data_IF_949139011527
#
_entry.id   IF_949139011527
#
_cell.length_a   1.000
_cell.length_b   1.000
_cell.length_c   1.000
_cell.angle_alpha   90.00
_cell.angle_beta   90.00
_cell.angle_gamma   90.00
#
_symmetry.space_group_name_H-M   'P 1'
#
loop_
_entity.id
_entity.type
_entity.pdbx_description
1 polymer ?
#
# COMPACT_ATOMS: atom_id res chain seq x y z
N UNK A 1 22.62 -39.52 -2.44
CA UNK A 1 22.33 -40.76 -1.60
C UNK A 1 22.17 -39.23 0.02
N UNK A 2 20.45 -39.37 0.56
CA UNK A 2 19.95 -39.21 1.57
C UNK A 2 20.35 -37.57 2.27
N UNK A 3 19.24 -37.04 3.29
CA UNK A 3 17.97 -37.48 3.39
C UNK A 3 17.20 -36.20 3.65
N UNK A 4 16.19 -35.63 3.54
CA UNK A 4 14.66 -35.49 3.54
C UNK A 4 14.21 -36.16 4.76
N UNK A 5 13.87 -34.97 5.92
CA UNK A 5 13.13 -35.49 6.98
C UNK A 5 12.33 -35.04 7.12
N UNK A 6 11.05 -35.93 6.82
CA UNK A 6 9.13 -35.14 6.91
C UNK A 6 8.98 -35.95 7.91
N UNK A 7 8.25 -35.05 8.81
CA UNK A 7 8.09 -35.54 10.20
C UNK A 7 6.51 -35.49 9.72
N UNK A 8 5.86 -36.83 9.53
CA UNK A 8 4.13 -37.62 9.37
C UNK A 8 3.31 -37.42 11.01
N UNK A 9 3.00 -36.43 11.05
CA UNK A 9 1.51 -37.09 12.26
C UNK A 9 0.31 -37.33 11.78
N UNK A 10 0.24 -38.93 11.43
CA UNK A 10 -1.29 -39.04 10.77
C UNK A 10 -1.82 -38.86 12.77
N UNK A 11 -3.22 -38.11 12.47
CA UNK A 11 -3.96 -39.37 13.32
C UNK A 11 -5.93 -38.57 12.40
N UNK A 12 -6.48 -39.96 11.92
CA UNK A 12 -7.70 -40.29 12.40
C UNK A 12 -8.74 -39.63 11.47
N UNK A 13 -9.27 -40.18 10.33
CA UNK A 13 -11.03 -39.97 9.67
C UNK A 13 -12.22 -40.14 11.05
N UNK A 14 -12.40 -38.78 11.35
CA UNK A 14 -13.96 -39.15 11.94
C UNK A 14 -14.63 -38.12 10.56
N UNK A 15 -15.86 -38.92 10.30
CA UNK A 15 -16.77 -38.36 9.58
C UNK A 15 -17.76 -37.26 9.95
N UNK A 16 -18.58 -36.47 10.39
CA UNK A 16 -19.31 -35.68 10.67
C UNK A 16 -20.03 -34.20 9.96
N UNK A 17 -21.15 -34.71 9.46
CA UNK A 17 -21.92 -33.58 8.66
C UNK A 17 -22.51 -32.47 9.84
N UNK A 18 -22.49 -31.12 9.41
CA UNK A 18 -23.40 -30.37 9.65
C UNK A 18 -22.83 -28.97 9.12
N UNK A 19 -23.46 -27.86 8.81
CA UNK A 19 -22.76 -26.42 8.79
C UNK A 19 -22.97 -25.82 10.40
N UNK A 20 -21.75 -25.46 10.42
CA UNK A 20 -21.39 -25.30 11.75
C UNK A 20 -20.82 -23.24 11.26
N UNK A 21 -21.51 -22.46 11.86
CA UNK A 21 -20.86 -21.09 11.57
C UNK A 21 -19.60 -21.04 11.93
N UNK A 22 -18.76 -19.81 11.43
CA UNK A 22 -16.89 -20.11 11.52
C UNK A 22 -16.79 -19.77 13.28
N UNK A 23 -15.98 -20.16 14.04
CA UNK A 23 -16.41 -20.37 15.38
C UNK A 23 -15.61 -18.96 15.76
N UNK A 24 -16.54 -18.49 17.06
CA UNK A 24 -15.56 -17.40 17.59
C UNK A 24 -15.25 -17.79 18.41
N UNK A 25 -13.77 -17.83 19.10
CA UNK A 25 -13.24 -18.61 19.91
C UNK A 25 -13.76 -17.77 21.23
N UNK A 26 -14.81 -18.47 21.89
CA UNK A 26 -15.11 -19.22 23.43
C UNK A 26 -14.28 -19.45 24.28
N UNK A 27 -13.04 -18.65 24.97
CA UNK A 27 -12.40 -19.25 25.82
C UNK A 27 -13.25 -18.55 27.49
N UNK A 28 -13.80 -19.85 27.81
CA UNK A 28 -14.34 -19.56 29.43
C UNK A 28 -13.36 -20.50 30.07
N UNK A 29 -12.41 -19.54 30.76
CA UNK A 29 -11.78 -20.19 31.78
C UNK A 29 -10.86 -19.21 32.94
N UNK A 30 -11.30 -19.33 34.16
CA UNK A 30 -10.40 -18.64 35.40
C UNK A 30 -8.78 -18.52 35.15
N UNK A 31 -8.35 -17.16 34.69
CA UNK A 31 -6.95 -16.91 34.85
C UNK A 31 -6.32 -15.99 33.73
N UNK A 32 -6.89 -15.09 33.16
CA UNK A 32 -6.75 -14.25 31.72
C UNK A 32 -5.64 -13.39 32.22
N UNK A 33 -4.43 -13.47 32.12
CA UNK A 33 -3.34 -12.43 32.05
C UNK A 33 -4.08 -11.69 31.27
N UNK A 34 -3.89 -10.33 31.99
CA UNK A 34 -4.20 -9.04 30.94
C UNK A 34 -3.56 -8.35 29.99
N UNK A 35 -2.33 -8.85 30.18
CA UNK A 35 -1.88 -8.67 28.78
C UNK A 35 -1.96 -9.37 27.05
N UNK A 36 -2.29 -10.99 27.90
CA UNK A 36 -2.63 -11.59 26.43
C UNK A 36 -3.70 -11.02 26.16
N UNK A 37 -4.72 -11.01 26.98
CA UNK A 37 -6.27 -10.44 26.26
C UNK A 37 -5.87 -8.52 25.66
N UNK A 38 -5.11 -7.65 26.78
CA UNK A 38 -4.98 -6.79 25.40
C UNK A 38 -4.27 -7.35 24.17
N UNK A 39 -3.64 -7.92 23.51
CA UNK A 39 -2.90 -8.58 22.55
C UNK A 39 -3.78 -9.29 21.80
N UNK A 40 -4.93 -10.44 22.17
CA UNK A 40 -6.05 -11.01 21.48
C UNK A 40 -6.54 -9.77 21.01
N UNK A 41 -7.36 -8.68 21.70
CA UNK A 41 -7.79 -7.24 21.37
C UNK A 41 -7.76 -7.11 20.08
N UNK A 42 -6.43 -6.50 20.13
CA UNK A 42 -5.40 -5.77 18.97
C UNK A 42 -5.26 -7.45 17.38
N UNK A 43 -5.37 -8.35 18.38
CA UNK A 43 -5.18 -9.36 17.06
C UNK A 43 -7.04 -9.49 16.25
N UNK A 44 -7.92 -9.17 17.35
CA UNK A 44 -9.17 -8.89 16.71
C UNK A 44 -10.02 -9.62 15.54
N UNK A 45 -9.22 -8.35 14.56
CA UNK A 45 -9.13 -8.14 13.35
C UNK A 45 -8.63 -9.25 12.23
N UNK A 46 -8.75 -10.32 12.05
CA UNK A 46 -8.13 -11.31 11.32
C UNK A 46 -8.18 -10.14 9.67
N UNK A 47 -8.00 -9.53 9.09
CA UNK A 47 -8.41 -8.72 8.72
C UNK A 47 -7.09 -8.58 7.14
N UNK A 48 -7.26 -8.20 5.93
CA UNK A 48 -6.54 -8.43 4.97
C UNK A 48 -5.88 -6.92 4.76
N UNK A 49 -7.05 -6.08 4.76
CA UNK A 49 -7.25 -4.64 4.63
C UNK A 49 -7.87 -3.63 5.47
N UNK A 50 -7.27 -2.72 5.70
CA UNK A 50 -8.24 -1.08 6.26
C UNK A 50 -10.03 -0.96 5.76
N UNK A 51 -9.53 -1.90 4.38
CA UNK A 51 -11.38 -1.54 3.70
C UNK A 51 -12.18 -3.30 4.11
N UNK A 52 -11.01 -3.82 4.02
CA UNK A 52 -11.77 -5.43 5.01
C UNK A 52 -11.95 -5.04 6.61
N UNK A 53 -11.26 -4.30 7.19
CA UNK A 53 -11.41 -4.04 9.12
C UNK A 53 -13.13 -3.26 8.95
N UNK A 54 -13.22 -2.23 8.28
CA UNK A 54 -14.12 -1.28 7.66
C UNK A 54 -15.46 -1.94 7.69
N UNK A 55 -15.53 -2.69 6.60
CA UNK A 55 -16.90 -3.21 5.93
C UNK A 55 -17.44 -4.59 7.03
N UNK A 56 -16.30 -5.63 7.28
CA UNK A 56 -17.11 -6.60 8.19
C UNK A 56 -17.34 -6.48 9.67
N UNK A 57 -16.34 -5.20 9.68
CA UNK A 57 -16.10 -5.13 11.65
C UNK A 57 -16.45 -3.83 11.83
N UNK A 58 -17.50 -2.94 10.71
CA UNK A 58 -18.06 -1.81 11.30
C UNK A 58 -17.42 -0.65 12.06
N UNK A 59 -15.78 -0.69 12.37
CA UNK A 59 -14.86 -0.31 12.34
C UNK A 59 -15.10 1.57 11.71
N UNK A 60 -14.91 2.65 12.15
CA UNK A 60 -14.98 3.74 11.16
C UNK A 60 -13.93 4.83 11.50
N UNK A 61 -13.01 4.77 12.79
CA UNK A 61 -11.86 5.43 12.86
C UNK A 61 -11.30 5.20 12.27
N UNK A 62 -10.12 6.51 12.20
CA UNK A 62 -8.65 6.69 11.19
C UNK A 62 -7.66 6.16 12.72
N UNK A 63 -6.41 5.28 12.21
CA UNK A 63 -5.79 4.78 12.87
C UNK A 63 -4.83 3.87 12.63
N UNK A 64 -3.95 2.98 13.54
CA UNK A 64 -3.08 2.25 13.47
C UNK A 64 -3.56 0.95 13.67
N UNK A 65 -3.81 -0.15 12.46
CA UNK A 65 -4.35 -1.50 12.54
C UNK A 65 -3.24 -2.33 12.49
N UNK A 66 -3.79 -3.20 12.79
CA UNK A 66 -3.04 -5.30 12.50
C UNK A 66 -3.51 -5.48 11.14
N UNK A 67 -3.14 -6.30 10.36
CA UNK A 67 -3.10 -6.68 9.13
C UNK A 67 -2.37 -7.74 9.41
N UNK A 68 -3.56 -8.96 8.48
CA UNK A 68 -2.27 -9.99 7.93
C UNK A 68 -2.33 -10.08 6.56
N UNK A 69 -1.06 -10.65 6.30
CA UNK A 69 -0.89 -11.19 4.59
C UNK A 69 -1.52 -12.25 4.08
N UNK A 70 -0.96 -12.86 2.76
CA UNK A 70 -1.71 -13.56 2.23
C UNK A 70 -0.95 -14.79 2.40
N UNK A 71 0.32 -14.73 2.93
CA UNK A 71 1.47 -15.92 3.32
C UNK A 71 1.19 -15.85 5.36
N UNK A 72 0.20 -14.95 5.48
CA UNK A 72 0.34 -14.90 7.43
C UNK A 72 1.29 -14.07 7.57
N UNK A 73 1.87 -13.30 7.46
CA UNK A 73 2.50 -12.43 8.23
C UNK A 73 1.88 -11.06 8.26
N UNK A 74 2.42 -10.95 10.27
CA UNK A 74 1.88 -9.96 10.25
C UNK A 74 1.87 -8.83 10.53
N UNK A 75 1.33 -7.24 9.80
CA UNK A 75 2.18 -6.05 9.93
C UNK A 75 1.42 -5.34 10.63
N UNK A 76 1.64 -3.63 11.14
CA UNK A 76 0.53 -2.97 11.95
C UNK A 76 0.90 -1.47 10.73
N UNK A 77 0.06 -1.33 10.06
CA UNK A 77 -0.61 -0.12 9.55
C UNK A 77 -0.92 1.14 10.06
N UNK A 78 -1.20 2.34 9.14
CA UNK A 78 -2.50 3.67 9.45
C UNK A 78 -3.66 3.42 8.23
N UNK A 79 -4.69 3.48 8.67
CA UNK A 79 -6.15 3.14 8.14
C UNK A 79 -6.27 4.27 8.32
N UNK A 80 -6.85 4.99 7.25
CA UNK A 80 -7.63 6.02 7.10
C UNK A 80 -9.26 5.60 6.57
N UNK A 81 -9.70 5.56 7.53
CA UNK A 81 -11.80 5.38 7.90
C UNK A 81 -12.15 6.11 7.12
N UNK A 82 -11.86 7.51 6.60
CA UNK A 82 -12.38 8.93 6.40
C UNK A 82 -12.43 8.92 4.97
N UNK A 83 -11.39 9.32 4.44
CA UNK A 83 -11.62 9.72 2.99
C UNK A 83 -12.66 9.21 2.12
N UNK A 84 -13.16 9.49 1.57
CA UNK A 84 -14.18 8.80 0.12
C UNK A 84 -15.14 8.02 0.90
N UNK A 85 -15.79 7.44 2.09
CA UNK A 85 -16.19 6.29 2.53
C UNK A 85 -14.86 5.47 3.18
N UNK A 86 -13.98 6.00 3.27
CA UNK A 86 -13.35 5.37 4.19
C UNK A 86 -12.46 3.44 3.94
N UNK A 87 -11.85 3.08 4.58
CA UNK A 87 -11.02 1.59 4.01
C UNK A 87 -9.79 1.80 3.44
N UNK A 88 -9.44 3.53 3.70
CA UNK A 88 -7.69 3.05 2.43
C UNK A 88 -6.24 2.73 3.72
N UNK A 89 -6.01 1.68 3.10
CA UNK A 89 -4.39 1.06 3.69
C UNK A 89 -2.91 1.99 3.27
N UNK A 90 -2.64 2.60 4.40
CA UNK A 90 -1.42 2.66 3.89
C UNK A 90 -0.05 1.76 3.49
N UNK A 91 0.42 1.92 2.48
CA UNK A 91 1.48 0.41 1.99
C UNK A 91 2.91 0.82 2.15
N UNK A 92 2.94 2.53 1.56
CA UNK A 92 4.36 2.89 1.43
C UNK A 92 4.59 4.44 1.63
N UNK A 93 5.73 5.09 1.64
CA UNK A 93 5.90 6.52 1.71
C UNK A 93 7.27 6.08 0.74
N UNK A 94 7.26 7.78 0.65
CA UNK A 94 8.83 7.95 -0.58
C UNK A 94 8.93 9.27 0.29
N UNK A 95 9.83 9.25 1.20
CA UNK A 95 11.18 10.57 1.71
C UNK A 95 12.16 10.94 1.68
N UNK A 96 12.15 12.23 1.51
CA UNK A 96 13.58 12.46 0.53
C UNK A 96 14.24 13.27 2.01
N UNK A 97 15.22 12.03 2.18
CA UNK A 97 16.08 12.40 3.68
C UNK A 97 17.24 13.65 3.73
N UNK A 98 17.74 13.52 2.22
CA UNK A 98 18.75 14.50 1.96
C UNK A 98 18.70 15.18 0.43
N UNK A 99 18.35 16.39 0.02
CA UNK A 99 18.28 16.46 -0.95
C UNK A 99 19.63 16.35 -1.96
N UNK A 100 21.14 17.19 -0.97
CA UNK A 100 21.97 17.15 -1.67
C UNK A 100 22.79 15.66 -1.54
N UNK A 101 22.13 14.90 -1.63
CA UNK A 101 22.65 13.39 -1.16
C UNK A 101 22.28 13.18 -2.23
N UNK A 102 23.12 12.61 -3.71
CA UNK A 102 22.64 12.21 -4.83
C UNK A 102 22.68 10.43 -4.92
N UNK A 103 21.58 9.91 -5.25
CA UNK A 103 21.24 8.37 -5.07
C UNK A 103 22.15 7.54 -3.57
N UNK A 104 22.18 8.24 -2.68
CA UNK A 104 23.18 7.88 -1.31
C UNK A 104 21.99 6.83 -0.29
N UNK A 105 23.00 6.74 0.73
CA UNK A 105 21.95 5.64 1.76
C UNK A 105 20.75 6.71 1.84
N UNK A 106 19.63 5.81 2.34
CA UNK A 106 18.46 6.62 2.22
C UNK A 106 17.22 6.68 1.00
N UNK A 107 18.09 6.82 -0.22
CA UNK A 107 17.16 6.64 -1.36
C UNK A 107 16.98 5.59 -1.86
N UNK A 108 16.15 4.98 -0.88
CA UNK A 108 15.23 3.36 -1.51
C UNK A 108 14.59 3.70 -2.97
N UNK A 109 13.42 4.37 -3.16
CA UNK A 109 12.87 4.51 -4.12
C UNK A 109 13.45 4.75 -5.40
N UNK A 110 14.90 4.96 -5.79
CA UNK A 110 15.81 5.04 -6.66
C UNK A 110 16.99 4.39 -6.99
N UNK A 111 18.46 4.77 -6.04
CA UNK A 111 19.45 3.94 -5.75
C UNK A 111 20.09 4.42 -4.80
N UNK A 112 20.54 3.68 -3.63
CA UNK A 112 21.70 3.81 -2.82
C UNK A 112 23.01 3.74 -3.18
N UNK A 113 23.49 2.96 -4.24
CA UNK A 113 24.68 2.57 -4.97
C UNK A 113 25.11 4.00 -6.26
N UNK A 114 24.76 4.96 -5.88
CA UNK A 114 24.84 6.21 -6.83
C UNK A 114 24.22 5.57 -7.99
N UNK A 115 24.22 7.11 -8.69
CA UNK A 115 23.94 7.46 -10.18
C UNK A 115 24.61 6.25 -10.58
N UNK A 116 24.42 4.83 -11.19
CA UNK A 116 25.31 4.23 -12.17
C UNK A 116 24.19 3.05 -12.90
N UNK A 117 24.94 3.73 -14.76
CA UNK A 117 24.48 3.13 -15.97
C UNK A 117 24.37 1.59 -15.75
N UNK A 118 25.24 0.67 -14.88
CA UNK A 118 25.10 -0.29 -14.90
C UNK A 118 24.27 -1.10 -13.93
N UNK A 119 23.48 0.12 -12.72
CA UNK A 119 22.59 -0.38 -12.27
C UNK A 119 21.13 0.51 -12.86
N UNK A 120 20.53 -0.37 -13.88
CA UNK A 120 19.75 0.69 -14.43
C UNK A 120 18.16 0.52 -13.74
N UNK A 121 18.25 -0.25 -13.08
CA UNK A 121 17.01 -0.43 -12.45
C UNK A 121 17.34 -0.06 -10.48
N UNK A 122 18.06 0.65 -10.47
CA UNK A 122 18.34 1.23 -8.43
C UNK A 122 18.29 0.10 -8.05
N UNK A 123 17.54 0.29 -7.03
CA UNK A 123 17.35 -0.85 -6.19
C UNK A 123 16.08 -1.75 -6.20
N UNK A 124 15.64 -1.34 -7.31
CA UNK A 124 14.44 -2.01 -7.77
C UNK A 124 13.37 -2.10 -6.91
N UNK A 125 13.00 -1.28 -5.91
CA UNK A 125 12.13 -1.61 -4.82
C UNK A 125 10.62 -0.88 -5.53
N UNK A 126 10.44 -0.70 -6.17
CA UNK A 126 8.67 -0.20 -6.86
C UNK A 126 8.50 -1.61 -7.20
N UNK A 127 9.20 -2.97 -7.76
CA UNK A 127 9.05 -4.63 -8.09
C UNK A 127 9.59 -5.21 -7.52
N UNK A 128 9.87 -5.55 -6.23
CA UNK A 128 10.59 -6.23 -4.84
C UNK A 128 9.69 -6.33 -4.17
N UNK A 129 9.90 -7.24 -3.21
CA UNK A 129 8.51 -7.52 -2.17
C UNK A 129 9.62 -7.27 -0.69
N UNK A 130 10.86 -6.69 -0.95
CA UNK A 130 11.34 -5.77 0.22
C UNK A 130 10.72 -4.97 0.99
N UNK A 131 10.82 -5.16 2.11
CA UNK A 131 9.92 -3.87 2.85
C UNK A 131 10.64 -3.28 4.34
N UNK A 132 10.32 -2.17 4.65
CA UNK A 132 11.29 -1.09 5.24
C UNK A 132 10.54 -0.06 6.12
N UNK A 133 10.84 0.42 7.35
CA UNK A 133 10.30 1.17 7.96
C UNK A 133 9.01 1.13 8.89
N UNK A 134 8.68 1.70 9.54
CA UNK A 134 7.15 2.13 10.41
C UNK A 134 6.39 2.64 10.14
N UNK A 135 5.07 2.18 10.28
CA UNK A 135 3.80 3.30 9.90
C UNK A 135 3.89 4.73 10.22
N UNK A 136 4.20 4.62 11.88
CA UNK A 136 4.30 5.65 12.76
C UNK A 136 5.51 6.87 12.20
N UNK A 137 6.58 6.43 11.09
CA UNK A 137 7.86 7.12 10.61
C UNK A 137 7.62 7.89 9.56
N UNK A 138 6.66 7.06 9.07
CA UNK A 138 6.33 7.31 7.43
C UNK A 138 6.43 8.71 7.14
N UNK A 139 6.67 9.78 8.16
CA UNK A 139 6.75 11.13 7.46
C UNK A 139 8.42 11.43 8.09
N UNK A 140 9.26 10.77 8.35
CA UNK A 140 10.54 10.81 8.87
C UNK A 140 11.72 10.21 8.00
N UNK A 141 11.15 8.63 7.53
CA UNK A 141 11.91 8.17 6.35
C UNK A 141 10.64 6.73 5.45
N UNK A 142 11.66 6.39 4.38
CA UNK A 142 10.83 5.95 3.85
C UNK A 142 9.93 4.63 4.49
N UNK A 143 8.56 4.48 4.07
CA UNK A 143 7.76 2.86 4.19
C UNK A 143 7.35 2.44 3.25
N UNK A 144 7.70 0.85 3.93
CA UNK A 144 6.92 0.22 2.54
C UNK A 144 6.36 -1.57 3.53
N UNK A 145 5.18 -1.35 3.51
CA UNK A 145 4.59 -3.03 4.29
C UNK A 145 4.56 -3.99 3.24
N UNK A 146 4.23 -5.10 4.05
CA UNK A 146 3.61 -6.31 3.07
C UNK A 146 2.12 -6.17 2.23
N UNK A 147 1.30 -5.12 2.54
CA UNK A 147 0.34 -4.90 1.46
C UNK A 147 0.87 -4.44 0.51
N UNK A 148 1.94 -3.48 0.29
CA UNK A 148 2.12 -2.80 -0.75
C UNK A 148 2.23 -4.25 -2.12
N UNK A 149 2.07 -5.48 -1.76
CA UNK A 149 2.57 -6.02 -2.81
C UNK A 149 1.46 -7.25 -2.89
N UNK A 150 0.85 -7.25 -1.36
CA UNK A 150 -0.15 -8.44 -1.37
C UNK A 150 -1.84 -8.04 -1.14
N UNK A 151 -1.95 -6.74 -1.25
CA UNK A 151 -3.27 -6.63 -1.33
C UNK A 151 -4.04 -6.34 -2.80
N UNK A 152 -5.03 -7.17 -2.94
CA UNK A 152 -5.65 -6.43 -4.46
C UNK A 152 -6.91 -5.31 -4.09
N UNK A 153 -6.49 -4.24 -5.02
CA UNK A 153 -6.73 -3.18 -4.77
C UNK A 153 -6.94 -2.32 -6.23
N UNK A 154 -8.01 -1.93 -6.05
CA UNK A 154 -9.10 -1.21 -7.42
C UNK A 154 -8.21 0.30 -7.58
N UNK A 155 -8.13 1.66 -6.20
CA UNK A 155 -7.54 2.71 -6.63
C UNK A 155 -6.42 2.71 -5.66
N UNK A 156 -5.95 4.69 -5.45
CA UNK A 156 -4.91 4.84 -5.20
C UNK A 156 -5.24 6.19 -4.18
N UNK A 157 -4.56 6.60 -2.87
CA UNK A 157 -4.66 7.69 -2.63
C UNK A 157 -3.45 8.13 -2.14
N UNK A 158 -3.29 9.67 -2.21
CA UNK A 158 -1.40 10.18 -2.50
C UNK A 158 -2.22 10.96 -1.37
N UNK A 159 -1.25 11.44 -0.41
CA UNK A 159 -1.29 12.48 0.47
C UNK A 159 0.32 12.93 0.70
N UNK A 160 0.35 14.41 0.70
CA UNK A 160 1.50 15.08 0.72
C UNK A 160 1.85 15.56 2.34
N UNK A 161 2.80 15.30 3.17
CA UNK A 161 2.54 15.24 4.69
C UNK A 161 3.84 15.76 4.49
N UNK A 162 4.30 17.17 5.41
CA UNK A 162 5.40 17.52 5.59
C UNK A 162 6.36 16.58 6.54
N UNK A 163 7.46 16.72 6.71
CA UNK A 163 8.80 15.59 7.01
C UNK A 163 8.20 16.10 8.84
N UNK A 164 8.31 14.68 9.34
CA UNK A 164 8.47 14.57 10.87
C UNK A 164 6.99 14.95 11.43
N UNK A 165 6.11 15.25 11.05
CA UNK A 165 4.48 15.56 11.22
C UNK A 165 4.09 14.10 11.78
N UNK A 166 3.79 14.02 13.30
CA UNK A 166 2.96 12.82 14.13
C UNK A 166 1.89 12.58 13.40
N UNK A 167 1.61 11.06 13.55
CA UNK A 167 0.30 10.31 12.80
C UNK A 167 -0.76 10.94 13.11
N UNK A 168 -0.90 11.55 14.06
CA UNK A 168 -2.44 12.12 14.62
C UNK A 168 -3.05 13.31 13.92
N UNK A 169 -1.94 14.06 13.27
CA UNK A 169 -1.67 15.38 12.76
C UNK A 169 -1.34 15.37 10.85
N UNK A 170 -1.50 13.92 10.74
CA UNK A 170 -1.44 13.82 8.74
C UNK A 170 -2.54 14.61 8.78
N UNK A 171 -3.50 13.92 8.61
CA UNK A 171 -4.89 14.52 7.93
C UNK A 171 -5.38 16.12 8.23
N UNK A 172 -4.63 16.64 8.56
CA UNK A 172 -4.91 18.30 9.29
C UNK A 172 -3.52 19.01 8.30
N UNK A 173 -2.46 18.54 8.28
CA UNK A 173 -0.85 18.80 8.22
C UNK A 173 -0.91 18.65 6.78
N UNK A 174 -1.29 17.40 6.23
CA UNK A 174 -1.32 17.27 4.57
C UNK A 174 -1.55 18.48 3.37
N UNK A 175 -0.71 19.29 2.98
CA UNK A 175 -0.56 20.33 2.03
C UNK A 175 -1.70 19.97 0.65
N UNK A 176 -1.41 18.54 0.66
CA UNK A 176 -2.41 17.95 -0.36
C UNK A 176 -2.98 17.02 -0.45
N UNK A 177 -4.28 16.21 -0.84
CA UNK A 177 -4.64 15.12 -0.34
C UNK A 177 -5.75 14.30 -1.77
N UNK A 178 -5.09 13.72 -2.68
CA UNK A 178 -6.46 13.12 -3.50
C UNK A 178 -5.83 11.85 -3.83
N UNK A 179 -7.08 11.51 -4.80
CA UNK A 179 -7.28 9.75 -5.15
C UNK A 179 -7.98 10.04 -5.98
N UNK A 180 -8.01 8.32 -6.65
CA UNK A 180 -8.44 7.87 -8.03
C UNK A 180 -9.78 7.02 -7.50
N UNK A 181 -10.81 6.93 -8.62
CA UNK A 181 -12.07 6.70 -8.30
C UNK A 181 -12.53 5.56 -9.88
N UNK A 182 -11.41 5.62 -10.21
CA UNK A 182 -11.76 4.90 -11.61
C UNK A 182 -11.59 3.22 -11.73
N UNK A 183 -10.93 2.55 -10.45
CA UNK A 183 -10.65 1.59 -10.27
C UNK A 183 -9.16 0.69 -11.29
N UNK A 184 -8.62 1.57 -11.44
CA UNK A 184 -7.66 1.19 -13.16
C UNK A 184 -6.45 0.26 -12.19
N UNK A 185 -6.43 -0.24 -11.08
CA UNK A 185 -5.81 -1.17 -10.70
C UNK A 185 -5.66 -2.30 -11.20
N UNK A 186 -7.24 -2.85 -11.25
CA UNK A 186 -8.13 -3.84 -11.60
C UNK A 186 -7.08 -4.64 -12.89
N UNK A 187 -6.92 -3.72 -13.51
CA UNK A 187 -6.45 -3.50 -14.79
C UNK A 187 -4.48 -4.08 -14.96
N UNK A 188 -4.23 -3.38 -13.78
CA UNK A 188 -3.01 -3.39 -13.55
C UNK A 188 -2.23 -4.56 -12.92
N UNK A 189 -3.08 -5.60 -12.43
CA UNK A 189 -3.12 -6.83 -11.37
C UNK A 189 -3.32 -6.64 -9.70
N UNK A 190 -3.91 -5.07 -9.73
CA UNK A 190 -4.31 -4.92 -8.24
C UNK A 190 -3.38 -3.87 -7.51
N UNK A 191 -2.82 -3.60 -8.01
CA UNK A 191 -1.73 -3.12 -7.06
C UNK A 191 -0.07 -2.18 -7.90
N UNK A 192 0.67 -1.49 -6.71
CA UNK A 192 1.75 -0.88 -7.37
C UNK A 192 2.75 -2.30 -7.82
N UNK A 193 2.98 -2.95 -7.04
CA UNK A 193 4.15 -4.19 -7.36
C UNK A 193 3.48 -4.31 -8.78
N UNK A 194 2.45 -4.90 -8.93
CA UNK A 194 2.04 -5.70 -10.35
C UNK A 194 2.04 -4.63 -11.50
N UNK A 195 1.67 -3.24 -11.20
CA UNK A 195 1.95 -2.38 -12.45
C UNK A 195 3.32 -1.85 -12.54
N UNK A 196 4.25 -1.72 -11.75
CA UNK A 196 5.86 -1.32 -12.19
C UNK A 196 6.37 -2.79 -12.83
N UNK A 197 5.91 -3.68 -12.39
CA UNK A 197 6.31 -5.36 -12.98
C UNK A 197 5.68 -5.29 -14.74
N UNK A 198 5.06 -4.71 -15.04
CA UNK A 198 4.21 -4.32 -16.39
C UNK A 198 5.16 -3.16 -17.05
N UNK A 199 4.99 -2.52 -16.09
CA UNK A 199 5.91 -0.64 -16.43
C UNK A 199 7.18 -0.51 -15.36
N UNK A 200 8.17 -1.44 -15.94
CA UNK A 200 9.58 -1.31 -14.90
C UNK A 200 9.95 -0.02 -15.07
N UNK A 201 10.05 0.34 -13.76
CA UNK A 201 11.43 1.84 -13.38
C UNK A 201 12.76 1.38 -13.70
N UNK A 202 13.09 1.53 -14.94
CA UNK A 202 14.60 1.47 -15.49
C UNK A 202 14.70 2.52 -16.16
N UNK A 203 16.31 2.57 -16.21
CA UNK A 203 16.92 3.37 -16.73
C UNK A 203 17.09 3.19 -18.30
N UNK A 204 16.79 3.58 -19.67
CA UNK A 204 16.76 3.22 -21.07
C UNK A 204 15.84 2.29 -21.69
N UNK A 205 14.77 2.00 -20.84
CA UNK A 205 13.93 0.88 -21.47
C UNK A 205 13.11 1.72 -22.28
N UNK A 206 12.85 3.00 -22.34
CA UNK A 206 11.60 3.51 -23.09
C UNK A 206 12.08 4.80 -23.78
N UNK A 207 11.67 5.29 -24.57
CA UNK A 207 11.40 6.80 -25.57
C UNK A 207 10.16 7.65 -24.62
N UNK A 208 10.48 9.00 -24.10
CA UNK A 208 9.62 9.99 -23.46
C UNK A 208 8.37 9.97 -24.75
N UNK A 209 7.32 10.27 -23.77
CA UNK A 209 5.88 10.47 -24.56
C UNK A 209 5.63 9.23 -25.49
N UNK A 210 6.47 7.98 -25.86
CA UNK A 210 5.92 6.72 -26.30
C UNK A 210 5.51 5.84 -25.82
N UNK A 211 6.76 5.60 -24.51
CA UNK A 211 6.72 4.38 -23.34
C UNK A 211 6.09 4.71 -22.13
N UNK A 212 5.74 5.83 -21.91
CA UNK A 212 4.88 6.52 -20.54
C UNK A 212 4.09 5.21 -20.17
N UNK A 213 4.22 5.32 -18.80
CA UNK A 213 3.19 4.42 -18.22
C UNK A 213 1.51 5.61 -17.99
N UNK A 214 0.48 4.57 -17.10
CA UNK A 214 -0.77 4.86 -17.75
C UNK A 214 -1.33 6.49 -16.61
N UNK A 215 -1.95 7.53 -17.02
CA UNK A 215 -2.26 8.61 -16.56
C UNK A 215 -3.86 8.71 -15.90
N UNK A 216 -3.93 8.41 -14.96
CA UNK A 216 -5.44 8.21 -14.08
C UNK A 216 -5.75 9.63 -13.67
N UNK A 217 -6.87 10.05 -13.70
CA UNK A 217 -7.72 11.00 -13.29
C UNK A 217 -7.59 10.73 -11.80
N UNK A 218 -7.86 12.41 -11.11
CA UNK A 218 -8.19 12.26 -9.55
C UNK A 218 -8.80 13.41 -9.14
N UNK A 219 -9.29 12.57 -7.65
CA UNK A 219 -10.18 13.55 -7.30
C UNK A 219 -9.37 14.25 -5.80
N UNK A 220 -9.44 15.47 -5.95
CA UNK A 220 -8.41 16.37 -4.60
C UNK A 220 -9.80 15.97 -3.28
N UNK A 221 -9.17 15.44 -2.46
CA UNK A 221 -9.60 15.57 -0.93
C UNK A 221 -8.72 16.88 -0.04
N UNK A 222 -7.87 17.85 -0.74
CA UNK A 222 -7.46 18.40 0.17
C UNK A 222 -6.50 19.26 -0.87
N UNK A 223 -6.60 20.72 -1.11
CA UNK A 223 -6.25 21.26 -2.05
C UNK A 223 -6.53 21.61 -3.81
N UNK A 224 -6.05 21.27 -4.48
CA UNK A 224 -6.66 21.54 -5.90
C UNK A 224 -5.35 21.86 -7.07
N UNK A 225 -6.14 21.84 -8.29
CA UNK A 225 -5.45 21.97 -9.46
C UNK A 225 -4.23 22.96 -9.59
N UNK A 226 -4.70 24.39 -9.07
CA UNK A 226 -3.75 25.53 -8.92
C UNK A 226 -2.69 24.91 -7.33
N UNK A 227 -2.93 24.53 -6.63
CA UNK A 227 -1.92 24.51 -5.50
C UNK A 227 -1.01 22.96 -6.12
N UNK A 228 -1.51 22.40 -6.68
CA UNK A 228 -0.69 21.12 -6.87
C UNK A 228 0.47 21.88 -7.95
N UNK A 229 -0.19 22.48 -9.21
CA UNK A 229 1.05 22.85 -9.75
C UNK A 229 1.78 24.19 -9.03
N UNK A 230 1.62 25.12 -8.15
CA UNK A 230 2.84 25.94 -8.01
C UNK A 230 3.52 25.29 -6.54
N UNK A 231 3.30 24.00 -5.70
CA UNK A 231 4.04 23.02 -5.27
C UNK A 231 5.78 22.79 -6.40
N UNK A 232 5.49 22.99 -7.64
CA UNK A 232 6.39 22.38 -8.67
C UNK A 232 7.05 23.69 -9.00
N UNK A 233 8.40 23.36 -9.39
CA UNK A 233 9.01 24.39 -9.79
C UNK A 233 8.10 25.05 -11.22
N UNK A 234 8.69 26.41 -11.54
CA UNK A 234 7.87 27.16 -12.44
C UNK A 234 8.42 26.41 -14.01
N UNK A 235 9.27 25.89 -14.60
CA UNK A 235 9.68 25.55 -15.33
C UNK A 235 8.73 24.58 -16.07
N UNK A 236 8.41 23.41 -15.21
CA UNK A 236 7.60 22.32 -15.19
C UNK A 236 6.28 22.93 -15.45
N UNK A 237 5.54 24.01 -14.89
CA UNK A 237 4.41 23.92 -14.95
C UNK A 237 3.78 24.35 -16.54
N UNK A 238 4.70 23.77 -17.47
CA UNK A 238 4.30 23.76 -18.84
C UNK A 238 4.16 22.68 -19.36
N UNK A 239 3.98 21.88 -18.80
CA UNK A 239 4.14 19.74 -19.23
C UNK A 239 3.78 19.07 -18.24
N UNK A 240 3.59 19.83 -16.74
CA UNK A 240 3.04 18.30 -16.24
C UNK A 240 1.53 18.35 -15.44
N UNK A 241 1.22 19.22 -15.51
CA UNK A 241 0.07 18.85 -15.05
C UNK A 241 -1.09 20.27 -16.14
N UNK A 242 -1.78 19.87 -16.62
CA UNK A 242 -2.91 19.89 -17.34
C UNK A 242 -4.49 19.65 -17.24
N UNK A 243 -4.34 18.12 -16.61
CA UNK A 243 -5.50 17.03 -16.71
C UNK A 243 -6.03 16.30 -15.67
N UNK A 244 -5.84 16.72 -14.09
CA UNK A 244 -5.99 16.34 -13.24
C UNK A 244 -6.08 15.00 -13.01
N UNK A 245 -4.72 14.14 -13.47
CA UNK A 245 -3.99 13.10 -13.60
C UNK A 245 -3.02 12.88 -12.54
N UNK A 246 -2.61 12.02 -12.28
CA UNK A 246 -1.04 11.18 -12.12
C UNK A 246 -0.80 10.27 -12.75
N UNK A 247 0.56 10.80 -13.13
CA UNK A 247 0.89 9.80 -13.83
C UNK A 247 1.92 8.85 -13.26
N UNK A 248 1.95 7.52 -13.84
CA UNK A 248 2.37 6.31 -12.89
C UNK A 248 3.24 6.02 -13.18
N UNK A 249 4.21 6.84 -14.57
CA UNK A 249 5.68 6.70 -14.68
C UNK A 249 6.11 8.12 -15.39
N UNK A 250 7.80 8.68 -15.23
CA UNK A 250 8.37 9.93 -15.09
C UNK A 250 8.89 9.00 -16.13
N UNK A 251 8.94 9.58 -17.41
CA UNK A 251 10.51 9.71 -18.56
C UNK A 251 11.05 11.29 -18.46
N UNK A 252 12.12 10.45 -18.81
CA UNK A 252 14.15 11.26 -18.37
C UNK A 252 13.65 12.83 -18.70
N UNK A 253 13.49 13.39 -17.40
CA UNK A 253 13.81 14.47 -16.77
C UNK A 253 13.71 14.78 -15.44
N UNK A 254 14.65 15.45 -15.06
CA UNK A 254 15.18 15.68 -13.50
C UNK A 254 14.35 16.67 -13.19
N UNK A 255 12.82 16.29 -12.39
CA UNK A 255 12.13 17.28 -11.26
C UNK A 255 12.64 17.40 -10.30
N UNK A 256 13.53 18.84 -10.08
CA UNK A 256 13.40 18.66 -8.47
C UNK A 256 11.83 19.60 -8.36
N UNK A 257 11.34 18.48 -7.52
CA UNK A 257 10.81 18.99 -6.36
C UNK A 257 11.40 19.66 -5.17
N UNK A 258 10.82 20.69 -4.75
CA UNK A 258 11.86 22.08 -3.36
C UNK A 258 10.87 21.63 -2.80
N UNK A 259 10.36 20.96 -2.57
CA UNK A 259 9.44 20.79 -1.10
C UNK A 259 9.91 19.79 0.07
N UNK A 260 10.13 20.62 0.74
CA UNK A 260 10.59 19.17 1.75
C UNK A 260 9.47 18.27 2.52
N UNK A 261 8.76 17.55 1.28
CA UNK A 261 7.22 16.93 2.09
C UNK A 261 7.54 15.81 1.25
N UNK A 262 6.57 14.77 2.20
CA UNK A 262 6.61 13.44 2.21
C UNK A 262 5.50 13.14 1.00
N UNK A 263 6.06 12.08 0.15
CA UNK A 263 4.69 11.27 -0.55
C UNK A 263 4.32 10.42 -0.18
N UNK A 264 3.18 9.91 0.40
CA UNK A 264 2.42 8.71 1.60
C UNK A 264 1.29 8.36 0.30
N UNK A 265 1.77 7.29 0.29
CA UNK A 265 0.47 5.77 -0.86
C UNK A 265 -0.14 5.09 0.18
N UNK A 266 -1.27 5.28 -0.17
CA UNK A 266 -2.34 4.36 0.36
C UNK A 266 -2.92 3.65 -0.59
N UNK A 267 -3.41 2.27 -0.49
CA UNK A 267 -4.26 1.58 -1.54
C UNK A 267 -5.83 1.45 -0.84
N UNK A 268 -6.98 1.60 -2.04
CA UNK A 268 -8.31 1.02 -1.51
C UNK A 268 -8.14 -0.55 -2.56
N UNK A 269 -9.05 -1.00 -1.39
CA UNK A 269 -9.48 -2.70 -1.60
C UNK A 269 -10.61 -2.74 -1.75
N UNK A 270 -11.36 -2.86 -2.82
CA UNK A 270 -13.03 -3.27 -2.43
C UNK A 270 -12.89 -4.45 -2.28
N UNK A 271 -13.85 -5.49 -0.89
CA UNK A 271 -13.66 -6.92 -1.16
C UNK A 271 -14.32 -7.43 -2.43
N UNK A 272 -13.50 -7.86 -3.36
CA UNK A 272 -13.90 -8.96 -4.10
C UNK A 272 -14.30 -9.87 -3.51
N UNK A 273 -15.46 -9.81 -2.56
CA UNK A 273 -16.26 -11.37 -2.39
C UNK A 273 -16.22 -12.16 -3.73
N UNK A 274 -15.10 -13.23 -3.19
CA UNK A 274 -15.35 -14.22 -4.03
C UNK A 274 -16.29 -15.20 -3.37
N UNK A 275 -17.81 -14.70 -3.85
CA UNK A 275 -18.84 -16.07 -3.56
C UNK A 275 -18.31 -17.15 -4.42
N UNK A 276 -17.78 -18.00 -4.04
CA UNK A 276 -17.61 -19.52 -4.48
C UNK A 276 -19.29 -19.72 -4.61
N UNK A 277 -20.19 -19.42 -5.90
CA UNK A 277 -21.28 -19.57 -6.28
C UNK A 277 -21.25 -21.21 -6.31
N UNK A 278 -21.26 -22.00 -5.69
CA UNK A 278 -21.83 -23.28 -5.50
C UNK A 278 -22.39 -23.49 -6.49
N UNK A 279 -21.85 -23.78 -7.97
CA UNK A 279 -23.02 -24.75 -9.09
C UNK A 279 -23.16 -25.77 -8.45
N UNK A 280 -24.49 -25.75 -8.07
CA UNK A 280 -25.22 -27.37 -7.64
C UNK A 280 -25.33 -27.60 -8.83
N UNK A 281 -24.72 -28.70 -9.30
CA UNK A 281 -25.46 -29.47 -10.77
C UNK A 281 -27.11 -29.54 -10.29
N UNK A 282 -27.63 -29.10 -11.16
CA UNK A 282 -28.84 -29.70 -11.54
C UNK A 282 -28.71 -31.16 -12.27
N UNK A 283 -29.34 -32.16 -11.49
CA UNK A 283 -29.71 -33.36 -11.75
C UNK A 283 -31.30 -32.76 -12.60
N UNK A 284 -31.13 -33.81 -13.75
CA UNK A 284 -32.41 -33.90 -14.53
C UNK A 284 -31.26 -35.02 -15.45
#
# INVERSE_FOLDING_TARGET
>A
VQGLQVFSVCLNHEKLSSFAEAPCINISDTNSNHELEKLLDRIKYVARSCKEIRDKYHVYDDGLYYLISSRGVLYQTFCDMTTAGGGWTLVASVHENNMYGKCTVGDRWSSQQGSNPNRPDGDGTWANRVTFGAAEAATSDDYKNPGYFDIVAQDVSVWHVPNNVQLEHWTTASILRYHTENLFLTLHGGNLFNLFKKFPVRFGIGTCNIDNGPAIPIVYDTGNTITTVNLYGPNPRGIAILDHKICVLFSSGTYHDRSSSVVIFYFFSRNISARIHHIQSLQY
#
